data_IF_189430031744
#
_entry.id   IF_189430031744
#
_cell.length_a   1.000
_cell.length_b   1.000
_cell.length_c   1.000
_cell.angle_alpha   90.00
_cell.angle_beta   90.00
_cell.angle_gamma   90.00
#
_symmetry.space_group_name_H-M   'P 1'
#
loop_
_entity.id
_entity.type
_entity.pdbx_description
1 polymer ?
#
# COMPACT_ATOMS: atom_id res chain seq x y z
N UNK A 1 -4.96 -2.64 18.86
CA UNK A 1 -4.17 -2.80 17.69
C UNK A 1 -5.15 -3.88 16.78
N UNK A 2 -5.61 -5.05 16.75
CA UNK A 2 -6.30 -5.79 16.19
C UNK A 2 -7.63 -5.17 15.14
N UNK A 3 -8.05 -3.98 15.39
CA UNK A 3 -9.18 -3.52 14.64
C UNK A 3 -8.13 -2.57 13.87
N UNK A 4 -7.06 -2.09 13.91
CA UNK A 4 -6.41 -0.97 12.90
C UNK A 4 -6.10 -2.25 12.32
N UNK A 5 -5.34 -3.75 12.68
CA UNK A 5 -5.16 -4.23 11.58
C UNK A 5 -6.42 -4.73 10.79
N UNK A 6 -7.74 -5.02 11.37
CA UNK A 6 -8.55 -5.61 10.59
C UNK A 6 -9.03 -4.56 9.71
N UNK A 7 -9.33 -3.10 9.87
CA UNK A 7 -9.41 -1.97 9.20
C UNK A 7 -8.10 -2.38 7.87
N UNK A 8 -7.15 -2.11 8.08
CA UNK A 8 -5.97 -2.54 6.76
C UNK A 8 -6.56 -3.89 5.92
N UNK A 9 -6.41 -4.60 6.53
CA UNK A 9 -7.27 -5.76 5.70
C UNK A 9 -8.50 -5.56 4.75
N UNK A 10 -9.11 -5.34 5.46
CA UNK A 10 -10.52 -4.81 4.64
C UNK A 10 -10.35 -3.80 3.89
N UNK A 11 -9.39 -2.80 4.17
CA UNK A 11 -9.11 -1.72 2.60
C UNK A 11 -8.35 -2.20 1.69
N UNK A 12 -7.39 -2.94 2.04
CA UNK A 12 -6.52 -3.76 1.26
C UNK A 12 -7.54 -4.44 0.25
N UNK A 13 -8.27 -5.06 0.85
CA UNK A 13 -9.38 -6.60 0.09
C UNK A 13 -10.52 -5.79 -0.84
N UNK A 14 -10.98 -4.73 -0.37
CA UNK A 14 -11.82 -3.48 -0.84
C UNK A 14 -10.96 -2.89 -2.16
N UNK A 15 -9.41 -2.50 -1.85
CA UNK A 15 -9.21 -2.31 -3.29
C UNK A 15 -8.59 -2.72 -4.35
N UNK A 16 -7.66 -3.87 -3.70
CA UNK A 16 -7.38 -5.17 -5.11
C UNK A 16 -8.45 -6.25 -5.29
N UNK A 17 -9.14 -7.02 -4.00
CA UNK A 17 -9.78 -7.99 -4.87
C UNK A 17 -11.12 -7.53 -4.95
N UNK A 18 -11.81 -6.71 -4.49
CA UNK A 18 -13.32 -6.06 -4.44
C UNK A 18 -13.48 -4.96 -5.49
N UNK A 19 -12.45 -4.58 -6.05
CA UNK A 19 -12.54 -3.18 -6.65
C UNK A 19 -13.53 -2.02 -6.24
N UNK A 20 -14.05 -2.25 -4.81
CA UNK A 20 -15.29 -1.45 -4.57
C UNK A 20 -14.80 -0.75 -3.07
N UNK A 21 -13.80 0.41 -3.62
CA UNK A 21 -13.38 0.95 -2.49
C UNK A 21 -13.65 2.66 -2.64
N UNK A 22 -13.66 3.07 -1.06
CA UNK A 22 -13.87 4.62 -1.38
C UNK A 22 -12.67 5.23 -1.44
N UNK A 23 -12.72 6.37 -1.85
CA UNK A 23 -11.63 7.38 -1.91
C UNK A 23 -10.86 7.22 -0.47
N UNK A 24 -11.31 6.96 0.72
CA UNK A 24 -10.52 7.16 1.89
C UNK A 24 -9.49 5.56 2.03
N UNK A 25 -10.28 5.21 1.71
CA UNK A 25 -9.56 3.42 1.46
C UNK A 25 -8.52 3.33 0.54
N UNK A 26 -8.68 3.60 -0.59
CA UNK A 26 -7.54 4.18 -1.47
C UNK A 26 -6.28 4.88 -1.12
N UNK A 27 -6.62 5.85 -0.21
CA UNK A 27 -5.91 6.85 0.11
C UNK A 27 -4.96 6.29 1.39
N UNK A 28 -5.78 5.96 1.86
CA UNK A 28 -4.79 4.73 3.12
C UNK A 28 -3.96 3.62 2.54
N UNK A 29 -4.27 2.76 1.63
CA UNK A 29 -3.84 2.23 0.97
C UNK A 29 -2.59 2.40 0.06
N UNK A 30 -2.42 3.70 -0.52
CA UNK A 30 -1.80 4.11 -1.15
C UNK A 30 -0.67 4.64 -0.42
N UNK A 31 -1.07 5.59 0.47
CA UNK A 31 0.09 5.54 1.36
C UNK A 31 1.15 4.39 2.32
N UNK A 32 0.15 3.65 2.63
CA UNK A 32 1.22 2.32 3.06
C UNK A 32 1.92 1.80 2.47
N UNK A 33 1.58 1.77 1.05
CA UNK A 33 2.51 0.92 0.17
C UNK A 33 3.29 2.37 -0.59
N UNK A 34 3.32 3.42 -0.40
CA UNK A 34 4.57 4.54 -0.67
C UNK A 34 5.68 4.44 -0.25
N UNK A 35 5.47 3.54 1.17
CA UNK A 35 7.05 3.70 1.41
C UNK A 35 8.03 2.41 1.10
N UNK A 36 6.91 0.83 0.98
CA UNK A 36 7.66 -0.22 0.43
C UNK A 36 8.03 -0.04 -1.26
N UNK A 37 7.31 0.61 -2.05
CA UNK A 37 7.53 1.20 -3.56
C UNK A 37 8.70 2.26 -3.64
N UNK A 38 9.06 3.34 -2.49
CA UNK A 38 10.13 3.87 -2.86
C UNK A 38 11.05 2.98 -2.30
N UNK A 39 11.02 2.23 -1.31
CA UNK A 39 12.63 1.85 -0.59
C UNK A 39 12.90 0.91 -2.21
N UNK A 40 11.97 0.44 -2.78
CA UNK A 40 12.33 -0.59 -4.08
C UNK A 40 12.85 0.02 -4.89
N UNK A 41 12.11 0.96 -5.28
CA UNK A 41 12.82 2.15 -6.55
C UNK A 41 14.05 2.88 -5.78
N UNK A 42 14.41 3.10 -5.19
CA UNK A 42 16.25 3.57 -3.86
C UNK A 42 17.00 2.76 -4.30
N UNK A 43 16.60 1.27 -3.70
CA UNK A 43 17.50 0.30 -3.39
C UNK A 43 17.53 -0.11 -5.19
N UNK A 44 16.51 -0.57 -5.85
CA UNK A 44 17.08 -1.15 -7.56
C UNK A 44 17.71 0.23 -8.01
N UNK A 45 17.38 1.43 -8.15
CA UNK A 45 18.06 2.48 -8.49
C UNK A 45 19.64 2.79 -8.49
N UNK A 46 19.56 2.84 -6.73
CA UNK A 46 21.31 2.51 -6.81
C UNK A 46 21.84 1.26 -7.49
N UNK A 47 21.03 0.19 -7.12
CA UNK A 47 21.81 -1.18 -7.79
C UNK A 47 21.77 -1.21 -9.61
N UNK A 48 21.55 -0.39 -10.08
CA UNK A 48 21.64 -0.06 -11.64
C UNK A 48 22.57 0.56 -12.25
N UNK A 49 23.52 1.83 -11.32
CA UNK A 49 23.84 3.09 -10.96
C UNK A 49 25.28 2.26 -10.59
N UNK A 50 25.24 1.46 -10.00
CA UNK A 50 26.65 0.75 -9.22
C UNK A 50 26.80 -0.73 -9.90
#
# INVERSE_FOLDING_TARGET
MEHKLNTLKTDLQNVFVEGNANPIQMARVFIILAIPLITIFIVGARHIIY
#
